data_IF_500290817598
#
_entry.id   IF_500290817598
#
_cell.length_a   1.000
_cell.length_b   1.000
_cell.length_c   1.000
_cell.angle_alpha   90.00
_cell.angle_beta   90.00
_cell.angle_gamma   90.00
#
_symmetry.space_group_name_H-M   'P 1'
#
loop_
_entity.id
_entity.type
_entity.pdbx_description
1 polymer ?
#
# COMPACT_ATOMS: atom_id res chain seq x y z
N UNK A 1 -15.35 -9.20 4.98
CA UNK A 1 -14.21 -8.91 5.01
C UNK A 1 -13.77 -8.57 6.06
N UNK A 2 -13.69 -7.18 6.81
CA UNK A 2 -13.25 -6.87 8.26
C UNK A 2 -13.71 -7.37 8.99
N UNK A 3 -14.98 -7.61 9.42
CA UNK A 3 -15.22 -9.22 10.06
C UNK A 3 -14.67 -10.31 10.41
N UNK A 4 -14.05 -10.62 9.28
CA UNK A 4 -13.60 -11.81 9.51
C UNK A 4 -12.10 -11.86 9.66
N UNK A 5 -11.43 -10.39 9.46
CA UNK A 5 -10.51 -10.16 9.98
C UNK A 5 -9.81 -9.72 11.49
N UNK A 6 -11.29 -9.69 11.79
CA UNK A 6 -10.86 -9.12 13.41
C UNK A 6 -11.34 -8.00 13.45
N UNK A 7 -11.05 -7.34 12.48
CA UNK A 7 -10.90 -5.71 12.82
C UNK A 7 -11.53 -4.91 12.78
N UNK A 8 -13.02 -5.12 12.61
CA UNK A 8 -14.54 -4.51 12.50
C UNK A 8 -14.59 -3.47 13.70
N UNK A 9 -14.09 -4.28 14.82
CA UNK A 9 -13.92 -3.62 15.90
C UNK A 9 -13.10 -2.90 16.16
N UNK A 10 -11.90 -2.97 15.98
CA UNK A 10 -10.24 -2.02 16.25
C UNK A 10 -10.81 -1.15 15.11
N UNK A 11 -10.90 -0.97 13.79
CA UNK A 11 -10.71 -0.30 12.73
C UNK A 11 -9.31 0.29 12.37
N UNK A 12 -9.15 1.79 11.97
CA UNK A 12 -7.65 1.87 11.80
C UNK A 12 -7.82 3.35 12.72
N UNK A 13 -6.59 2.94 13.78
CA UNK A 13 -6.37 3.64 14.26
C UNK A 13 -5.23 4.90 14.23
N UNK A 14 -5.02 6.10 14.69
CA UNK A 14 -3.69 6.61 14.85
C UNK A 14 -2.17 5.95 14.91
N UNK A 15 -1.26 6.16 13.89
CA UNK A 15 0.26 5.44 14.44
C UNK A 15 0.07 4.15 13.85
N UNK A 16 -1.42 3.19 13.05
CA UNK A 16 -1.26 2.33 12.65
C UNK A 16 -0.39 2.09 11.24
N UNK A 17 0.24 1.40 10.80
CA UNK A 17 0.62 1.09 9.36
C UNK A 17 -0.46 -0.04 8.82
N UNK A 18 -1.39 0.08 7.66
CA UNK A 18 -1.83 -0.73 6.66
C UNK A 18 -1.15 -1.30 5.79
N UNK A 19 -1.31 -2.69 5.62
CA UNK A 19 -0.49 -3.59 4.74
C UNK A 19 -1.97 -4.12 4.19
N UNK A 20 -2.01 -4.10 2.86
CA UNK A 20 -2.95 -4.73 1.99
C UNK A 20 -2.25 -5.63 0.58
N UNK A 21 -2.43 -6.79 0.97
CA UNK A 21 -2.22 -8.07 -0.05
C UNK A 21 -3.59 -8.09 -0.97
N UNK A 22 -2.74 -7.89 -2.42
CA UNK A 22 -4.06 -7.55 -3.59
C UNK A 22 -3.61 -9.01 -4.12
N UNK A 23 -2.61 -9.34 -3.65
CA UNK A 23 -2.41 -10.81 -4.39
C UNK A 23 -1.84 -10.69 -5.48
N UNK A 24 -0.74 -9.19 -6.18
CA UNK A 24 -0.36 -9.13 -7.23
C UNK A 24 1.47 -9.38 -7.41
N UNK A 25 1.97 -10.37 -5.76
CA UNK A 25 3.07 -9.84 -5.99
C UNK A 25 3.28 -11.42 -6.47
N UNK A 26 2.16 -12.32 -6.94
CA UNK A 26 2.55 -13.78 -7.81
C UNK A 26 3.14 -13.33 -9.40
N UNK A 27 2.77 -11.95 -9.39
CA UNK A 27 3.29 -11.61 -11.05
C UNK A 27 4.33 -11.42 -11.12
N UNK A 28 5.31 -11.18 -9.93
CA UNK A 28 6.79 -10.63 -9.63
C UNK A 28 7.38 -11.84 -10.99
N UNK A 29 7.13 -13.11 -10.63
CA UNK A 29 7.88 -14.20 -11.02
C UNK A 29 7.34 -14.91 -12.53
N UNK A 30 6.09 -15.00 -12.05
CA UNK A 30 4.63 -15.53 -13.32
C UNK A 30 4.64 -14.30 -14.31
N UNK A 31 4.81 -13.40 -14.27
CA UNK A 31 4.37 -12.13 -15.33
C UNK A 31 5.54 -11.07 -15.01
N UNK A 32 6.65 -10.99 -15.40
CA UNK A 32 7.62 -9.89 -14.77
C UNK A 32 7.44 -8.68 -16.09
N UNK A 33 6.89 -9.01 -17.39
CA UNK A 33 6.67 -7.48 -18.15
C UNK A 33 5.31 -7.00 -17.78
N UNK A 34 4.59 -8.14 -16.96
CA UNK A 34 3.58 -7.52 -16.99
C UNK A 34 3.40 -6.29 -15.22
N UNK A 35 4.39 -6.83 -14.40
CA UNK A 35 4.24 -6.83 -13.18
C UNK A 35 4.56 -5.06 -12.78
N UNK A 36 5.36 -4.36 -13.54
CA UNK A 36 5.80 -3.20 -13.63
C UNK A 36 4.90 -2.06 -14.37
N UNK A 37 4.32 -2.86 -15.57
CA UNK A 37 3.58 -2.01 -16.30
C UNK A 37 1.68 -1.45 -16.27
N UNK A 38 1.17 -2.79 -14.79
CA UNK A 38 0.33 -1.87 -14.43
C UNK A 38 -0.24 -3.10 -12.94
N UNK A 39 -0.96 -2.23 -12.19
CA UNK A 39 -1.47 -2.92 -11.62
C UNK A 39 -2.56 -2.24 -10.62
N UNK A 40 -3.39 -3.11 -9.42
CA UNK A 40 -3.85 -2.58 -8.74
C UNK A 40 -3.55 -1.36 -7.93
N UNK A 41 -4.54 -0.52 -7.05
CA UNK A 41 -3.80 0.84 -5.72
C UNK A 41 -5.19 1.05 -5.20
N UNK A 42 -5.20 2.47 -4.37
CA UNK A 42 -6.33 2.82 -3.78
C UNK A 42 -6.76 3.58 -4.68
N UNK A 43 -8.12 3.56 -4.44
CA UNK A 43 -8.89 5.05 -4.60
C UNK A 43 -8.88 6.21 -4.43
N UNK A 44 -8.90 7.14 -4.67
CA UNK A 44 -8.15 8.53 -4.32
C UNK A 44 -9.29 9.08 -3.08
N UNK A 45 -10.80 8.93 -2.96
CA UNK A 45 -11.25 8.54 -2.05
C UNK A 45 -11.12 7.30 -0.73
N UNK A 46 -10.11 6.66 -0.92
CA UNK A 46 -9.71 5.43 0.09
C UNK A 46 -8.71 6.20 0.71
N UNK A 47 -7.34 7.16 -0.30
CA UNK A 47 -6.08 7.94 0.34
C UNK A 47 -6.88 8.94 1.17
N UNK A 48 -8.01 9.51 1.32
CA UNK A 48 -8.94 10.52 1.93
C UNK A 48 -8.99 9.85 3.10
N UNK A 49 -9.48 8.73 2.92
CA UNK A 49 -10.05 8.05 3.93
C UNK A 49 -8.76 7.44 5.22
N UNK A 50 -7.82 7.00 4.63
CA UNK A 50 -6.73 6.86 5.69
C UNK A 50 -5.86 8.22 6.04
N UNK A 51 -6.20 9.00 5.90
CA UNK A 51 -6.11 10.60 6.26
C UNK A 51 -6.49 11.11 7.35
N UNK A 52 -8.31 10.40 7.01
CA UNK A 52 -8.41 10.98 8.47
C UNK A 52 -8.84 10.15 9.47
N UNK A 53 -7.69 8.93 9.46
CA UNK A 53 -7.47 8.06 10.35
C UNK A 53 -5.83 8.19 11.28
N UNK A 54 -5.33 9.34 10.90
CA UNK A 54 -4.00 9.18 11.19
C UNK A 54 -2.81 7.88 11.22
N UNK A 55 -2.74 7.21 10.27
CA UNK A 55 -1.66 6.20 10.04
C UNK A 55 -1.08 6.76 9.48
N UNK A 56 0.18 5.95 9.55
CA UNK A 56 1.73 6.33 8.85
C UNK A 56 2.52 5.64 7.77
N UNK A 57 1.64 4.62 7.62
CA UNK A 57 2.24 4.29 6.24
C UNK A 57 1.14 3.35 5.84
N UNK A 58 1.31 3.26 4.45
CA UNK A 58 0.59 1.90 3.67
C UNK A 58 1.53 0.84 2.40
N UNK A 59 1.30 -0.16 2.66
CA UNK A 59 1.86 -1.02 2.00
C UNK A 59 1.27 -1.81 1.13
N UNK A 60 1.76 -2.02 -0.05
CA UNK A 60 1.15 -2.80 -0.86
C UNK A 60 1.91 -4.05 -1.27
N UNK A 61 1.66 -5.49 -2.18
CA UNK A 61 2.30 -6.26 -2.38
C UNK A 61 2.41 -5.99 -4.16
N UNK A 62 2.86 -4.88 -4.39
CA UNK A 62 2.87 -4.24 -5.87
C UNK A 62 3.50 -3.49 -6.05
N UNK A 63 3.91 -2.79 -7.25
CA UNK A 63 4.71 -1.62 -7.52
C UNK A 63 4.40 -0.20 -7.44
N UNK A 64 2.69 -0.06 -7.07
CA UNK A 64 1.91 1.04 -7.31
C UNK A 64 0.98 1.26 -5.77
N UNK A 65 1.01 1.99 -5.05
CA UNK A 65 0.28 2.13 -4.61
C UNK A 65 -1.18 3.16 -5.13
N UNK A 66 -1.05 3.90 -6.27
CA UNK A 66 -2.01 4.29 -6.89
C UNK A 66 -2.75 3.41 -8.12
N UNK A 67 -4.13 3.25 -8.56
CA UNK A 67 -4.08 2.24 -9.01
C UNK A 67 -3.77 2.27 -10.70
N UNK A 68 -3.21 1.30 -11.24
CA UNK A 68 -2.14 1.46 -12.45
C UNK A 68 -2.65 0.55 -13.64
N UNK A 69 -4.11 1.51 -14.17
CA UNK A 69 -4.40 0.37 -15.18
C UNK A 69 -3.81 0.87 -16.07
N UNK A 70 -3.74 -0.11 -17.53
CA UNK A 70 -2.82 -0.22 -18.82
C UNK A 70 -3.27 1.50 -19.79
N UNK A 71 -2.34 1.65 -19.83
CA UNK A 71 -2.34 3.18 -20.33
C UNK A 71 -2.16 4.39 -19.20
N UNK A 72 -2.42 3.99 -17.95
CA UNK A 72 -1.98 5.17 -17.21
C UNK A 72 -0.81 5.90 -16.98
N UNK A 73 0.09 4.90 -17.62
CA UNK A 73 1.67 5.66 -17.23
C UNK A 73 1.86 5.98 -18.67
N UNK A 74 1.47 5.43 -20.10
CA UNK A 74 1.39 6.86 -21.23
C UNK A 74 0.40 8.06 -21.44
N UNK A 75 -0.28 8.22 -20.26
CA UNK A 75 -1.23 9.42 -19.92
C UNK A 75 -2.71 9.04 -21.00
N UNK A 76 -2.92 7.91 -21.46
CA UNK A 76 -3.99 7.60 -21.86
C UNK A 76 -5.03 7.40 -21.50
N UNK A 77 -5.04 6.62 -19.93
CA UNK A 77 -5.78 6.29 -18.98
C UNK A 77 -5.71 7.02 -17.52
N UNK A 78 -7.03 7.66 -17.53
CA UNK A 78 -6.63 8.08 -15.90
C UNK A 78 -8.11 6.99 -14.70
N UNK A 79 -7.21 6.90 -13.69
CA UNK A 79 -8.24 6.01 -12.72
C UNK A 79 -9.26 6.95 -12.55
N UNK A 80 -10.72 6.31 -12.04
CA UNK A 80 -12.12 6.90 -12.00
C UNK A 80 -11.89 7.82 -10.59
N UNK A 81 -12.55 9.00 -10.14
CA UNK A 81 -12.20 9.73 -9.33
C UNK A 81 -10.66 10.32 -8.60
N UNK A 82 -9.90 9.89 -9.82
CA UNK A 82 -9.03 11.07 -9.81
C UNK A 82 -9.09 12.35 -10.30
N UNK A 83 -8.65 13.05 -9.26
CA UNK A 83 -8.54 14.46 -9.67
C UNK A 83 -7.91 14.67 -10.72
N UNK A 84 -8.60 15.82 -11.10
CA UNK A 84 -7.82 16.09 -12.94
C UNK A 84 -6.81 16.89 -12.89
N UNK A 85 -5.70 16.80 -13.89
CA UNK A 85 -4.54 17.33 -13.81
C UNK A 85 -3.31 16.51 -12.62
N UNK A 86 -3.78 15.66 -12.43
CA UNK A 86 -3.12 15.23 -10.48
C UNK A 86 -2.79 13.84 -11.01
N UNK A 87 -1.70 13.27 -11.67
CA UNK A 87 -1.75 11.51 -12.11
C UNK A 87 -0.88 11.30 -10.90
N UNK A 88 -1.00 10.38 -10.13
CA UNK A 88 -0.45 9.68 -9.09
C UNK A 88 -1.38 10.57 -7.60
N UNK A 89 -2.48 10.58 -7.56
CA UNK A 89 -2.90 11.46 -6.84
C UNK A 89 -3.04 11.16 -5.13
N UNK A 90 -2.54 9.49 -5.07
CA UNK A 90 -2.17 9.25 -3.64
C UNK A 90 -0.80 9.02 -3.42
N UNK A 91 0.25 9.07 -4.18
CA UNK A 91 1.47 9.64 -3.85
C UNK A 91 1.33 11.14 -3.82
N UNK A 92 0.40 12.12 -4.07
CA UNK A 92 0.63 13.34 -3.86
C UNK A 92 -0.02 13.06 -2.48
N UNK A 93 -1.48 13.07 -1.98
CA UNK A 93 -2.07 13.28 -1.09
C UNK A 93 -0.79 12.52 0.17
N UNK A 94 -0.77 11.02 -0.19
CA UNK A 94 -0.09 10.38 1.27
C UNK A 94 0.96 11.35 1.34
N UNK A 95 2.04 11.47 0.33
CA UNK A 95 3.65 12.13 1.23
C UNK A 95 3.35 13.47 1.05
N UNK A 96 2.51 14.71 0.69
CA UNK A 96 2.94 15.51 0.71
C UNK A 96 1.89 16.47 1.64
N UNK A 97 0.66 16.00 1.62
CA UNK A 97 -0.48 16.34 2.42
C UNK A 97 -0.73 15.86 3.77
N UNK A 98 -0.61 14.06 3.82
CA UNK A 98 -1.04 13.47 5.02
C UNK A 98 0.32 13.11 5.84
N UNK A 99 1.25 13.01 5.24
CA UNK A 99 2.09 12.61 5.93
C UNK A 99 2.54 10.92 6.18
N UNK A 100 1.92 10.33 5.26
CA UNK A 100 1.56 9.25 5.13
C UNK A 100 2.73 8.26 4.01
N UNK A 101 3.66 7.46 4.88
CA UNK A 101 4.98 6.85 4.08
C UNK A 101 4.39 5.85 3.21
N UNK A 102 4.61 5.66 1.80
CA UNK A 102 3.92 4.16 1.46
C UNK A 102 5.27 2.97 1.08
N UNK A 103 5.05 2.38 1.05
CA UNK A 103 5.89 0.83 0.67
C UNK A 103 5.21 -0.02 -0.13
N UNK A 104 5.97 -0.21 -1.55
CA UNK A 104 6.06 -1.27 -2.63
C UNK A 104 6.87 -2.45 -2.65
N UNK A 105 6.32 -3.06 -3.11
CA UNK A 105 6.65 -4.74 -3.74
C UNK A 105 6.93 -5.45 -2.24
N UNK A 106 5.96 -5.25 -0.94
CA UNK A 106 5.53 -6.34 -0.30
C UNK A 106 5.70 -7.21 -0.35
N UNK A 107 6.34 -7.88 0.76
CA UNK A 107 6.01 -10.13 0.53
C UNK A 107 4.96 -9.84 1.33
N UNK A 108 3.71 -9.81 1.29
CA UNK A 108 2.18 -9.86 2.47
C UNK A 108 1.70 -11.61 1.97
N UNK A 109 2.24 -11.87 1.09
CA UNK A 109 1.45 -13.26 1.11
C UNK A 109 1.36 -14.15 2.36
N UNK A 110 2.30 -14.41 2.98
CA UNK A 110 2.17 -15.34 4.21
C UNK A 110 1.61 -14.69 5.14
N UNK A 111 1.67 -13.41 5.56
CA UNK A 111 0.50 -12.74 6.42
C UNK A 111 -0.92 -13.43 6.30
N UNK A 112 -0.96 -12.95 5.00
CA UNK A 112 -2.40 -13.39 4.43
C UNK A 112 -2.93 -14.77 3.95
N UNK A 113 -2.00 -16.02 3.94
CA UNK A 113 -1.77 -16.95 4.41
C UNK A 113 -2.31 -17.44 5.67
N UNK A 114 -1.86 -17.08 6.48
CA UNK A 114 -1.61 -16.99 7.41
C UNK A 114 -2.50 -16.51 8.99
N UNK A 115 -3.31 -15.49 8.05
CA UNK A 115 -4.57 -14.86 8.86
C UNK A 115 -4.14 -14.28 9.47
N UNK A 116 -2.41 -13.48 9.76
CA UNK A 116 -1.90 -12.35 10.30
C UNK A 116 -2.52 -11.17 10.49
N UNK A 117 -3.87 -10.41 10.83
CA UNK A 117 -4.81 -9.42 10.46
C UNK A 117 -4.52 -8.32 11.32
N UNK A 118 -3.49 -8.45 12.55
CA UNK A 118 -2.79 -7.63 13.18
C UNK A 118 -1.24 -7.84 13.73
N UNK A 119 0.17 -7.45 13.66
CA UNK A 119 0.98 -7.08 13.74
C UNK A 119 1.68 -6.06 14.90
N UNK A 120 2.94 -6.22 14.91
CA UNK A 120 3.94 -5.44 15.11
C UNK A 120 4.74 -5.10 13.83
N UNK A 121 4.58 -4.10 13.39
CA UNK A 121 5.07 -3.62 11.85
C UNK A 121 6.66 -2.82 12.06
N UNK A 122 7.77 -3.61 12.17
CA UNK A 122 8.69 -2.88 12.03
C UNK A 122 9.39 -2.53 10.75
N UNK A 123 9.94 -1.35 10.23
CA UNK A 123 10.20 -0.76 9.23
C UNK A 123 11.50 0.21 9.45
N UNK A 124 12.89 0.00 9.08
CA UNK A 124 13.25 0.36 9.00
C UNK A 124 14.83 0.91 7.27
N UNK A 125 14.10 1.97 7.17
CA UNK A 125 14.66 2.45 6.35
C UNK A 125 16.20 3.01 6.33
N UNK A 126 17.17 2.88 5.37
CA UNK A 126 18.66 3.22 5.48
C UNK A 126 18.82 4.45 5.41
N UNK A 127 19.72 4.68 6.16
CA UNK A 127 20.18 6.76 6.88
C UNK A 127 20.51 7.22 5.55
N UNK A 128 19.73 7.25 4.19
CA UNK A 128 20.57 7.82 3.36
C UNK A 128 20.38 9.26 3.49
N UNK A 129 21.45 10.40 3.27
CA UNK A 129 21.43 11.33 3.09
C UNK A 129 20.88 12.46 1.60
N UNK A 130 19.86 12.95 2.11
CA UNK A 130 19.15 13.58 1.16
C UNK A 130 18.23 12.44 0.04
N UNK A 131 18.04 11.04 0.80
CA UNK A 131 17.37 10.34 -0.45
C UNK A 131 15.81 10.64 0.23
N UNK A 132 15.28 10.39 -1.31
CA UNK A 132 13.44 10.75 -1.43
C UNK A 132 12.60 9.50 -0.51
N UNK A 133 13.76 8.11 -0.61
CA UNK A 133 13.07 6.91 -0.50
C UNK A 133 14.22 6.16 0.12
N UNK A 134 14.05 5.06 0.19
CA UNK A 134 15.03 3.90 1.13
C UNK A 134 14.18 2.59 0.75
N UNK A 135 15.20 1.21 0.38
CA UNK A 135 14.46 -0.25 0.37
C UNK A 135 14.70 -0.16 2.10
N UNK A 136 13.88 -1.13 2.37
CA UNK A 136 13.17 -1.73 3.32
C UNK A 136 13.45 -3.01 3.43
N UNK A 137 13.71 -3.79 4.40
CA UNK A 137 13.24 -5.16 4.63
C UNK A 137 12.04 -5.37 6.03
N UNK A 138 10.87 -4.79 5.37
CA UNK A 138 9.89 -4.75 6.98
C UNK A 138 9.51 -6.03 7.50
N UNK A 139 9.36 -6.60 8.99
CA UNK A 139 9.18 -7.31 10.17
C UNK A 139 8.03 -7.35 10.21
N UNK A 140 6.93 -7.79 10.49
CA UNK A 140 5.71 -8.37 10.95
C UNK A 140 5.82 -9.58 11.72
N UNK A 141 5.36 -8.92 13.32
CA UNK A 141 5.75 -10.17 14.00
C UNK A 141 3.92 -10.40 14.70
N UNK A 142 3.45 -11.15 14.72
CA UNK A 142 2.30 -11.26 14.44
C UNK A 142 1.67 -12.51 15.31
N UNK A 143 0.28 -12.73 15.74
CA UNK A 143 -0.36 -14.44 15.53
C UNK A 143 -1.23 -14.27 14.57
N UNK A 144 -1.71 -15.91 14.08
CA UNK A 144 -2.86 -16.39 13.28
C UNK A 144 -4.12 -15.75 14.24
N UNK A 145 -5.44 -15.10 13.10
CA UNK A 145 -6.38 -14.62 14.16
C UNK A 145 -7.54 -15.79 14.13
N UNK A 146 -7.79 -16.15 15.36
CA UNK A 146 -8.52 -17.52 15.69
C UNK A 146 -9.73 -16.91 15.06
#
# INVERSE_FOLDING_TARGET
MLKAQGLAKRGLLPGDMLLIYTGWGKNWDEAPAKYYTQGPGLGYDAALYLQQHEIVAVALDNPFTDPAPKGMLDGTKQPEGTPKGLPFAIHHNNLTQAGIYQIQNAKLDELAENQVWSSCAIVLPLKIKGGAQSPVRPVAIGAASS
#
